data_IF_234462418293
#
_entry.id   IF_234462418293
#
_cell.length_a   1.000
_cell.length_b   1.000
_cell.length_c   1.000
_cell.angle_alpha   90.00
_cell.angle_beta   90.00
_cell.angle_gamma   90.00
#
_symmetry.space_group_name_H-M   'P 1'
#
loop_
_entity.id
_entity.type
_entity.pdbx_description
1 polymer ?
#
# COMPACT_ATOMS: atom_id res chain seq x y z
N UNK A 1 -33.14 -8.38 27.93
CA UNK A 1 -31.62 -7.78 27.90
C UNK A 1 -30.33 -9.26 27.05
N UNK A 2 -30.60 -9.80 27.72
CA UNK A 2 -29.57 -11.20 27.30
C UNK A 2 -29.53 -11.81 25.64
N UNK A 3 -30.95 -11.40 25.29
CA UNK A 3 -30.84 -11.31 23.50
C UNK A 3 -30.47 -10.70 22.66
N UNK A 4 -30.04 -9.63 23.36
CA UNK A 4 -29.29 -8.51 22.37
C UNK A 4 -28.37 -8.43 22.33
N UNK A 5 -27.43 -9.36 23.00
CA UNK A 5 -26.22 -9.22 23.28
C UNK A 5 -25.34 -10.01 22.11
N UNK A 6 -24.31 -10.33 21.58
CA UNK A 6 -23.50 -10.96 20.43
C UNK A 6 -23.25 -11.96 21.48
N UNK A 7 -23.39 -13.25 20.41
CA UNK A 7 -23.12 -15.18 21.33
C UNK A 7 -21.99 -15.37 22.20
N UNK A 8 -20.75 -14.06 21.28
CA UNK A 8 -19.09 -14.41 21.49
C UNK A 8 -18.78 -13.81 22.99
N UNK A 9 -19.93 -12.22 23.00
CA UNK A 9 -19.82 -11.58 23.97
C UNK A 9 -20.48 -12.02 25.29
N UNK A 10 -21.34 -12.64 25.67
CA UNK A 10 -22.03 -13.20 26.71
C UNK A 10 -21.32 -13.68 27.86
N UNK A 11 -20.60 -14.50 27.81
CA UNK A 11 -19.78 -15.11 28.81
C UNK A 11 -18.88 -14.04 29.58
N UNK A 12 -18.52 -13.20 29.06
CA UNK A 12 -17.92 -11.99 29.43
C UNK A 12 -18.86 -10.95 30.17
N UNK A 13 -19.69 -10.61 29.44
CA UNK A 13 -21.09 -10.04 30.17
C UNK A 13 -22.01 -10.47 31.27
N UNK A 14 -21.74 -12.11 31.40
CA UNK A 14 -22.15 -12.81 32.56
C UNK A 14 -21.45 -12.56 33.94
N UNK A 15 -19.80 -12.08 33.51
CA UNK A 15 -19.03 -12.32 34.24
C UNK A 15 -18.94 -10.91 35.07
N UNK A 16 -19.53 -9.99 34.57
CA UNK A 16 -19.74 -8.72 34.64
C UNK A 16 -21.00 -8.16 35.97
N UNK A 17 -21.95 -9.01 35.40
CA UNK A 17 -22.88 -9.41 36.11
C UNK A 17 -22.90 -9.54 37.77
N UNK A 18 -21.34 -10.48 37.81
CA UNK A 18 -20.87 -11.04 39.13
C UNK A 18 -20.21 -9.90 39.70
N UNK A 19 -19.36 -9.14 38.94
CA UNK A 19 -18.47 -8.23 39.12
C UNK A 19 -19.51 -7.57 40.43
N UNK A 20 -20.51 -6.98 39.52
CA UNK A 20 -21.34 -5.30 40.16
C UNK A 20 -21.77 -5.47 41.19
N UNK A 21 -21.86 -7.09 41.70
CA UNK A 21 -21.88 -7.39 43.14
C UNK A 21 -21.11 -6.89 44.18
N UNK A 22 -19.42 -6.69 43.79
CA UNK A 22 -18.56 -6.42 44.58
C UNK A 22 -17.85 -5.17 44.10
N UNK A 23 -18.29 -4.87 42.84
CA UNK A 23 -17.42 -3.04 42.74
C UNK A 23 -18.80 -2.06 42.65
N UNK A 24 -18.47 -1.48 43.25
CA UNK A 24 -19.42 0.02 43.12
C UNK A 24 -19.31 0.89 41.76
N UNK A 25 -18.40 0.55 41.04
CA UNK A 25 -18.61 0.98 39.32
C UNK A 25 -18.05 0.05 38.30
N UNK A 26 -18.49 -0.11 36.81
CA UNK A 26 -18.01 -1.36 35.93
C UNK A 26 -17.99 -0.40 34.57
N UNK A 27 -17.11 -0.62 33.96
CA UNK A 27 -17.53 -0.27 32.91
C UNK A 27 -16.93 -1.65 31.74
N UNK A 28 -18.11 -1.79 31.05
CA UNK A 28 -18.07 -3.28 29.87
C UNK A 28 -18.57 -2.54 28.74
N UNK A 29 -17.40 -3.34 27.89
CA UNK A 29 -17.70 -2.86 25.92
C UNK A 29 -18.25 -4.56 25.50
N UNK A 30 -19.33 -4.36 24.53
CA UNK A 30 -19.46 -5.27 24.18
C UNK A 30 -20.85 -4.75 22.62
N UNK A 31 -20.68 -6.34 21.55
CA UNK A 31 -21.99 -6.07 20.85
C UNK A 31 -22.90 -6.08 20.98
N UNK A 32 -23.59 -5.08 20.77
CA UNK A 32 -24.74 -5.11 21.07
C UNK A 32 -25.93 -4.89 19.73
N UNK A 33 -27.40 -5.31 19.53
CA UNK A 33 -28.20 -5.14 18.86
C UNK A 33 -29.55 -4.70 19.59
N UNK A 34 -29.74 -3.29 18.64
CA UNK A 34 -31.03 -3.04 19.34
C UNK A 34 -32.68 -2.87 18.03
N UNK A 35 -33.72 -2.81 18.34
CA UNK A 35 -34.47 -2.34 17.74
C UNK A 35 -34.46 -3.13 16.26
N UNK A 36 -33.74 -4.35 16.18
CA UNK A 36 -33.82 -5.10 14.87
C UNK A 36 -32.59 -4.70 13.97
N UNK A 37 -31.65 -3.79 14.25
CA UNK A 37 -30.65 -3.44 14.32
C UNK A 37 -28.98 -4.77 13.65
N UNK A 38 -28.03 -4.32 13.06
CA UNK A 38 -27.17 -5.10 13.42
C UNK A 38 -26.16 -5.01 14.56
N UNK A 39 -25.40 -5.69 14.60
CA UNK A 39 -24.80 -6.03 15.94
C UNK A 39 -23.80 -4.68 15.97
N UNK A 40 -23.77 -3.56 17.06
CA UNK A 40 -23.01 -2.46 17.25
C UNK A 40 -22.20 -2.46 17.82
N UNK A 41 -21.20 -1.71 19.03
CA UNK A 41 -19.96 -1.97 19.73
C UNK A 41 -20.93 -0.35 20.74
N UNK A 42 -21.27 -1.17 22.23
CA UNK A 42 -21.87 -0.44 22.96
C UNK A 42 -20.85 -0.78 24.08
N UNK A 43 -20.55 0.79 24.73
CA UNK A 43 -19.84 0.71 26.35
C UNK A 43 -21.41 1.02 27.61
N UNK A 44 -21.23 0.36 27.94
CA UNK A 44 -22.20 -0.33 29.34
C UNK A 44 -21.28 0.59 30.79
N UNK A 45 -22.04 1.59 31.07
CA UNK A 45 -21.01 2.16 32.53
C UNK A 45 -22.07 2.41 33.64
N UNK A 46 -21.85 1.30 34.21
CA UNK A 46 -22.76 0.91 35.67
C UNK A 46 -22.32 1.04 36.75
N UNK A 47 -23.35 1.84 37.87
CA UNK A 47 -22.52 2.16 39.08
C UNK A 47 -23.61 1.89 39.91
N UNK A 48 -23.45 0.55 41.08
CA UNK A 48 -23.91 0.23 42.02
C UNK A 48 -24.33 1.17 43.14
N UNK A 49 -25.40 1.27 43.80
CA UNK A 49 -25.43 2.01 45.23
C UNK A 49 -26.04 0.78 46.11
N UNK A 50 -26.52 1.42 47.00
CA UNK A 50 -27.03 0.48 48.03
C UNK A 50 -28.51 1.14 48.25
N UNK A 51 -29.20 0.08 47.75
CA UNK A 51 -31.33 0.13 47.50
C UNK A 51 -31.68 0.89 49.07
N UNK A 52 -32.53 2.15 48.66
CA UNK A 52 -33.19 2.84 49.87
C UNK A 52 -33.69 1.96 50.57
N UNK A 53 -34.75 1.27 49.49
CA UNK A 53 -36.20 0.57 50.36
C UNK A 53 -36.01 -0.55 50.68
N UNK A 54 -34.78 -1.76 50.86
CA UNK A 54 -34.36 -3.22 51.28
C UNK A 54 -33.71 -3.06 52.25
N UNK A 55 -35.02 -4.26 53.18
CA UNK A 55 -34.25 -4.57 54.60
C UNK A 55 -33.18 -5.61 54.55
N UNK A 56 -33.22 -6.17 52.67
CA UNK A 56 -32.54 -7.33 52.73
C UNK A 56 -31.01 -7.04 51.76
N UNK A 57 -30.28 -6.05 51.73
CA UNK A 57 -29.12 -5.88 51.66
C UNK A 57 -28.92 -5.85 50.01
N UNK A 58 -30.12 -4.94 49.44
CA UNK A 58 -29.84 -5.18 47.51
C UNK A 58 -29.13 -3.67 47.57
N UNK A 59 -28.80 -3.85 46.17
CA UNK A 59 -28.41 -2.88 45.29
C UNK A 59 -28.97 -2.08 44.54
N UNK A 60 -29.25 -0.93 44.05
CA UNK A 60 -29.81 -0.28 42.73
C UNK A 60 -28.44 -0.55 41.50
N UNK A 61 -28.84 -0.56 40.44
CA UNK A 61 -28.07 -0.46 39.54
C UNK A 61 -28.40 0.73 38.43
N UNK A 62 -27.71 1.89 38.22
CA UNK A 62 -28.22 2.65 37.66
C UNK A 62 -26.61 2.64 36.61
N UNK A 63 -27.38 3.40 35.22
CA UNK A 63 -26.35 2.74 34.16
C UNK A 63 -26.41 3.36 32.80
N UNK A 64 -25.31 3.80 31.87
CA UNK A 64 -25.70 4.42 30.64
C UNK A 64 -25.03 3.89 29.79
N UNK A 65 -25.76 3.76 28.44
CA UNK A 65 -24.98 3.15 27.42
C UNK A 65 -25.05 4.12 26.22
N UNK A 66 -23.37 4.11 25.66
CA UNK A 66 -22.95 4.79 24.89
C UNK A 66 -22.81 3.76 23.74
N UNK A 67 -23.20 4.39 22.18
CA UNK A 67 -22.86 3.90 21.12
C UNK A 67 -21.18 3.74 21.02
N UNK A 68 -20.27 3.30 20.92
CA UNK A 68 -18.70 3.51 20.46
C UNK A 68 -18.66 2.66 18.96
N UNK A 69 -19.60 2.49 18.16
CA UNK A 69 -19.03 1.99 16.90
C UNK A 69 -18.48 3.10 16.12
N UNK A 70 -18.51 3.95 16.07
CA UNK A 70 -17.52 4.65 15.46
C UNK A 70 -16.15 4.98 15.79
N UNK A 71 -16.01 5.21 17.52
CA UNK A 71 -14.71 4.98 17.77
C UNK A 71 -13.93 3.82 17.86
N UNK A 72 -14.29 2.06 17.83
CA UNK A 72 -14.13 1.13 17.44
C UNK A 72 -13.33 0.86 16.00
N UNK A 73 -14.51 1.46 14.60
CA UNK A 73 -14.22 1.56 13.39
C UNK A 73 -12.64 2.73 13.37
N UNK A 74 -12.95 3.84 14.17
CA UNK A 74 -11.93 4.72 13.79
C UNK A 74 -10.57 3.41 14.61
N UNK A 75 -10.38 3.30 16.15
CA UNK A 75 -9.49 2.11 16.50
C UNK A 75 -9.00 1.13 15.66
N UNK A 76 -9.98 0.26 15.04
CA UNK A 76 -9.21 -0.35 14.05
C UNK A 76 -8.74 -0.13 12.73
N UNK A 77 -9.16 0.61 12.20
CA UNK A 77 -8.56 1.59 10.86
C UNK A 77 -6.84 2.14 11.53
N UNK A 78 -6.58 2.95 12.73
CA UNK A 78 -5.24 3.37 13.49
C UNK A 78 -4.50 2.01 13.21
N UNK A 79 -4.67 1.06 14.16
CA UNK A 79 -3.80 -0.26 14.60
C UNK A 79 -3.68 -0.67 12.79
N UNK A 80 -4.97 -0.79 12.16
CA UNK A 80 -4.39 -1.17 10.53
C UNK A 80 -3.29 -0.22 9.72
N UNK A 81 -3.69 0.87 9.76
CA UNK A 81 -2.70 1.96 9.30
C UNK A 81 -0.99 1.66 10.05
N UNK A 82 -1.07 1.57 11.13
CA UNK A 82 0.14 1.24 12.28
C UNK A 82 0.88 0.05 11.76
N UNK A 83 -0.37 -1.10 11.50
CA UNK A 83 0.71 -2.00 11.02
C UNK A 83 1.02 -2.07 9.56
N UNK A 84 0.71 -0.91 8.80
CA UNK A 84 1.22 -0.60 7.03
C UNK A 84 2.85 -0.21 7.89
N UNK A 85 2.30 0.50 8.51
CA UNK A 85 3.53 1.25 8.33
C UNK A 85 5.09 0.55 9.20
N UNK A 86 4.29 -0.56 10.25
CA UNK A 86 5.57 -1.25 10.46
C UNK A 86 6.28 -1.75 9.78
N UNK A 87 5.25 -2.31 8.87
CA UNK A 87 5.52 -3.63 7.51
C UNK A 87 6.58 -2.45 6.20
N UNK A 88 6.05 -1.19 6.25
CA UNK A 88 6.27 -0.21 4.89
C UNK A 88 8.18 -0.18 5.70
N UNK A 89 8.37 0.30 7.14
CA UNK A 89 9.99 0.60 7.45
C UNK A 89 10.77 -0.88 7.91
N UNK A 90 10.08 -2.06 7.60
CA UNK A 90 10.61 -3.22 7.58
C UNK A 90 11.07 -3.95 6.39
N UNK A 91 10.34 -3.60 5.43
CA UNK A 91 10.50 -3.67 4.00
C UNK A 91 11.26 -2.81 3.49
N UNK A 92 12.08 -1.60 3.99
CA UNK A 92 12.59 -0.38 3.58
C UNK A 92 14.09 -1.03 3.86
N UNK A 93 14.12 -1.24 5.11
CA UNK A 93 15.43 -1.50 6.10
C UNK A 93 16.02 -2.70 4.84
N UNK A 94 15.08 -3.81 4.56
CA UNK A 94 15.39 -4.62 4.27
C UNK A 94 15.95 -4.50 2.50
N UNK A 95 15.32 -3.60 1.60
CA UNK A 95 15.60 -3.44 0.16
C UNK A 95 16.76 -2.54 0.32
N UNK A 96 16.88 -1.72 0.99
CA UNK A 96 18.50 -0.72 1.51
C UNK A 96 19.55 -1.75 1.95
N UNK A 97 19.03 -2.98 2.51
CA UNK A 97 20.21 -3.53 3.14
C UNK A 97 21.44 -4.34 1.88
N UNK A 98 20.21 -5.28 1.29
CA UNK A 98 20.53 -5.90 -0.02
C UNK A 98 21.85 -4.69 -1.17
N UNK A 99 21.20 -4.28 -1.38
CA UNK A 99 22.40 -3.21 -2.24
C UNK A 99 23.20 -2.09 -1.17
N UNK A 100 22.85 -2.40 -0.12
CA UNK A 100 24.31 -2.03 0.62
C UNK A 100 25.31 -2.86 0.54
N UNK A 101 24.91 -3.91 1.39
CA UNK A 101 25.66 -5.15 1.35
C UNK A 101 26.30 -5.25 -0.38
N UNK A 102 25.62 -5.54 -1.14
CA UNK A 102 26.50 -5.59 -2.40
C UNK A 102 27.57 -4.64 -2.79
N UNK A 103 27.66 -3.02 -2.95
CA UNK A 103 28.28 -2.20 -2.39
C UNK A 103 29.90 -2.71 -1.51
N UNK A 104 29.15 -2.59 -0.39
CA UNK A 104 30.61 -3.14 0.73
C UNK A 104 31.28 -4.74 0.27
N UNK A 105 30.50 -5.34 0.23
CA UNK A 105 31.17 -6.28 -0.34
C UNK A 105 32.05 -6.33 -1.15
N UNK A 106 31.71 -6.02 -2.52
CA UNK A 106 32.40 -5.93 -3.80
C UNK A 106 33.46 -4.66 -3.76
N UNK A 107 33.29 -3.50 -3.07
CA UNK A 107 34.30 -2.58 -2.62
C UNK A 107 35.20 -3.47 -1.60
N UNK A 108 35.21 -4.29 -0.68
CA UNK A 108 36.07 -4.89 -0.06
C UNK A 108 36.60 -5.91 -1.06
N UNK A 109 36.38 -6.45 -1.48
CA UNK A 109 36.80 -7.61 -2.73
C UNK A 109 38.09 -6.75 -3.57
N UNK A 110 37.44 -5.30 -3.91
CA UNK A 110 38.28 -4.85 -4.65
C UNK A 110 39.64 -3.80 -3.84
N UNK A 111 39.57 -4.05 -2.66
CA UNK A 111 40.33 -3.62 -1.86
C UNK A 111 41.27 -4.42 -1.45
N UNK A 112 41.09 -5.45 -1.34
CA UNK A 112 42.15 -6.98 -0.02
C UNK A 112 42.42 -7.48 -1.44
N UNK A 113 41.48 -7.98 -2.32
CA UNK A 113 41.97 -9.41 -3.75
C UNK A 113 43.54 -8.06 -4.37
N UNK A 114 44.63 -8.69 -4.67
CA UNK A 114 45.64 -8.14 -5.14
C UNK A 114 45.91 -8.72 -6.73
N UNK A 115 45.67 -10.04 -6.55
CA UNK A 115 45.67 -10.74 -8.08
C UNK A 115 44.56 -10.89 -8.74
N UNK A 116 43.40 -9.40 -8.87
CA UNK A 116 42.24 -9.38 -9.62
C UNK A 116 42.37 -9.13 -11.01
N UNK A 117 41.96 -9.56 -11.94
CA UNK A 117 41.98 -9.45 -13.41
C UNK A 117 41.23 -8.58 -13.65
N UNK A 118 41.27 -7.76 -14.92
CA UNK A 118 40.93 -6.30 -14.98
C UNK A 118 39.28 -6.58 -15.85
N UNK A 119 38.54 -7.66 -16.14
CA UNK A 119 37.63 -8.56 -16.04
C UNK A 119 37.02 -8.35 -14.88
N UNK A 120 37.28 -8.59 -14.08
CA UNK A 120 37.22 -8.95 -12.43
C UNK A 120 36.39 -7.80 -11.35
N UNK A 121 37.64 -6.94 -12.27
CA UNK A 121 38.05 -5.23 -11.64
C UNK A 121 36.45 -4.41 -12.18
N UNK A 122 36.02 -4.65 -13.52
CA UNK A 122 35.25 -4.02 -14.32
C UNK A 122 33.75 -4.40 -13.78
N UNK A 123 33.79 -6.03 -13.65
CA UNK A 123 32.50 -6.94 -12.91
C UNK A 123 31.85 -6.34 -11.74
N UNK A 124 33.18 -5.84 -10.84
CA UNK A 124 32.67 -5.51 -9.76
C UNK A 124 32.38 -4.10 -9.52
N UNK A 125 32.89 -3.14 -9.89
CA UNK A 125 32.57 -1.51 -10.54
C UNK A 125 31.44 -1.43 -11.07
N UNK A 126 31.23 -2.33 -11.99
CA UNK A 126 29.61 -2.08 -12.54
C UNK A 126 28.60 -2.51 -11.47
N UNK A 127 29.02 -3.69 -10.95
CA UNK A 127 27.86 -4.22 -10.00
C UNK A 127 27.85 -3.17 -8.95
N UNK A 128 28.53 -2.80 -8.53
CA UNK A 128 28.73 -1.48 -7.32
C UNK A 128 27.78 -0.37 -7.99
N UNK A 129 28.46 0.11 -9.05
CA UNK A 129 27.16 1.19 -9.93
C UNK A 129 26.01 1.04 -9.71
N UNK A 130 25.61 -0.22 -10.03
CA UNK A 130 23.99 -0.55 -10.45
C UNK A 130 23.87 -0.75 -9.13
N UNK A 131 24.48 -1.38 -7.52
CA UNK A 131 23.52 -1.08 -6.66
C UNK A 131 23.61 0.10 -6.22
N UNK A 132 24.24 1.15 -6.23
CA UNK A 132 24.31 2.67 -6.34
C UNK A 132 22.85 3.01 -7.18
N UNK A 133 22.87 2.67 -8.06
CA UNK A 133 21.69 3.41 -8.66
C UNK A 133 20.28 2.84 -8.49
N UNK A 134 20.26 1.28 -7.63
CA UNK A 134 19.07 1.20 -7.56
C UNK A 134 18.56 1.60 -5.88
N UNK A 135 19.89 2.02 -5.27
CA UNK A 135 19.54 2.88 -3.81
C UNK A 135 19.03 3.91 -3.91
N UNK A 136 19.46 4.84 -4.99
CA UNK A 136 19.14 6.25 -5.22
C UNK A 136 17.48 5.86 -5.43
N UNK A 137 16.60 5.16 -6.66
CA UNK A 137 15.34 4.73 -7.29
C UNK A 137 14.63 4.84 -5.61
N UNK A 138 15.21 3.50 -4.60
CA UNK A 138 14.70 3.57 -3.96
C UNK A 138 14.70 4.52 -2.57
N UNK A 139 15.56 5.23 -2.21
CA UNK A 139 15.47 6.80 -1.55
C UNK A 139 14.51 7.61 -1.99
N UNK A 140 14.08 7.81 -3.54
CA UNK A 140 13.35 8.70 -3.86
C UNK A 140 12.38 8.29 -4.06
N UNK A 141 12.04 7.27 -4.43
CA UNK A 141 10.19 6.31 -3.86
C UNK A 141 10.15 6.65 -2.60
N UNK A 142 10.95 6.44 -1.64
CA UNK A 142 10.34 7.02 0.31
C UNK A 142 10.20 7.98 -0.02
N UNK A 143 11.34 9.37 -0.75
CA UNK A 143 10.99 10.35 -0.28
C UNK A 143 9.49 11.07 -1.14
N UNK A 144 9.01 10.49 -2.01
CA UNK A 144 7.15 10.91 -2.71
C UNK A 144 6.74 10.13 -2.04
N UNK A 145 6.89 8.58 -1.70
CA UNK A 145 5.63 8.18 -0.25
C UNK A 145 5.37 8.73 0.86
N UNK A 146 6.43 9.80 1.10
CA UNK A 146 6.25 10.61 2.74
C UNK A 146 5.63 11.61 1.93
N UNK A 147 6.33 12.59 0.78
CA UNK A 147 5.07 13.60 0.45
C UNK A 147 3.83 13.42 0.32
N UNK A 148 3.95 12.59 -0.41
CA UNK A 148 1.98 12.13 -0.48
C UNK A 148 1.77 11.58 0.59
N UNK A 149 2.00 11.32 2.09
CA UNK A 149 1.52 10.97 2.97
C UNK A 149 1.16 12.17 3.68
N UNK A 150 2.24 13.01 3.56
CA UNK A 150 2.08 14.39 3.91
C UNK A 150 1.06 15.42 3.62
N UNK A 151 0.78 15.43 2.69
CA UNK A 151 -0.06 16.25 1.63
C UNK A 151 0.90 17.34 1.16
N UNK A 152 2.11 17.07 0.86
CA UNK A 152 3.14 18.14 0.41
C UNK A 152 3.41 18.34 -0.78
N UNK A 153 2.66 17.07 -1.70
CA UNK A 153 2.62 16.76 -2.82
C UNK A 153 1.71 17.96 -3.92
N UNK A 154 2.75 18.53 -5.08
CA UNK A 154 2.75 19.96 -5.64
C UNK A 154 2.06 19.39 -6.71
N UNK A 155 0.95 19.25 -7.37
CA UNK A 155 1.08 19.43 -8.86
C UNK A 155 1.38 20.77 -9.49
N UNK A 156 2.10 20.64 -10.63
CA UNK A 156 2.17 21.25 -11.96
C UNK A 156 1.52 21.00 -13.24
N UNK A 157 -0.30 21.46 -12.78
CA UNK A 157 -0.42 21.40 -14.00
C UNK A 157 -0.37 22.16 -15.21
N UNK A 158 -0.71 21.63 -16.80
CA UNK A 158 -0.17 22.46 -17.88
C UNK A 158 -0.72 21.48 -18.96
N UNK A 159 -1.53 22.40 -19.78
CA UNK A 159 -1.68 21.57 -21.35
C UNK A 159 -0.76 20.98 -21.74
N UNK A 160 -1.07 19.00 -22.08
CA UNK A 160 -0.15 18.38 -21.94
C UNK A 160 -0.75 18.00 -23.47
N UNK A 161 0.02 17.66 -24.78
CA UNK A 161 -0.42 16.80 -25.80
C UNK A 161 -0.18 15.24 -25.80
N UNK A 162 -1.03 14.51 -25.28
CA UNK A 162 -0.95 12.93 -25.31
C UNK A 162 0.16 12.06 -25.84
N UNK A 163 -0.13 13.02 -27.33
CA UNK A 163 0.39 12.24 -28.15
C UNK A 163 2.11 12.41 -28.45
N UNK A 164 2.64 13.30 -27.98
CA UNK A 164 3.68 13.93 -27.98
C UNK A 164 4.55 13.12 -26.90
N UNK A 165 3.73 13.27 -25.60
CA UNK A 165 4.14 12.69 -24.42
C UNK A 165 4.59 10.71 -24.63
N UNK A 166 3.23 10.09 -25.45
CA UNK A 166 3.41 8.61 -26.58
C UNK A 166 4.75 8.60 -26.71
N UNK A 167 4.82 9.79 -27.60
CA UNK A 167 6.19 9.66 -28.73
C UNK A 167 7.26 9.47 -27.96
N UNK A 168 7.35 10.74 -27.02
CA UNK A 168 8.31 11.00 -26.33
C UNK A 168 9.23 9.50 -25.24
N UNK A 169 8.34 8.94 -24.41
CA UNK A 169 8.34 7.62 -24.04
C UNK A 169 8.93 6.84 -24.37
N UNK A 170 7.98 6.67 -25.52
CA UNK A 170 8.19 5.40 -26.86
C UNK A 170 9.52 5.18 -27.41
N UNK A 171 10.27 6.69 -27.46
CA UNK A 171 11.38 6.61 -28.18
C UNK A 171 12.57 6.95 -26.54
N UNK A 172 12.26 6.98 -25.36
CA UNK A 172 13.41 6.91 -24.52
C UNK A 172 13.20 5.28 -24.37
N UNK A 173 12.27 4.58 -24.19
CA UNK A 173 11.99 3.11 -23.58
C UNK A 173 12.41 2.20 -25.04
N UNK A 174 12.68 3.04 -26.02
CA UNK A 174 12.78 1.96 -26.96
C UNK A 174 14.28 1.05 -27.12
N UNK A 175 15.31 1.30 -26.61
CA UNK A 175 16.56 1.26 -25.87
C UNK A 175 16.55 0.01 -24.56
N UNK A 176 15.57 0.81 -23.72
CA UNK A 176 15.60 0.17 -22.59
C UNK A 176 14.80 -1.25 -22.50
N UNK A 177 13.92 -1.77 -23.77
CA UNK A 177 13.44 -2.84 -23.67
C UNK A 177 14.14 -3.35 -24.51
N UNK A 178 13.78 -4.82 -23.79
CA UNK A 178 14.79 -6.17 -24.51
C UNK A 178 14.60 -5.88 -25.58
N UNK A 179 15.83 -6.52 -26.58
CA UNK A 179 15.86 -7.16 -28.17
C UNK A 179 15.03 -8.22 -28.61
N UNK A 180 14.33 -8.93 -27.58
CA UNK A 180 13.65 -10.21 -28.26
C UNK A 180 12.56 -9.56 -28.24
N UNK A 181 12.06 -8.57 -27.13
CA UNK A 181 10.62 -7.83 -27.29
C UNK A 181 10.18 -6.99 -28.40
N UNK A 182 9.08 -7.43 -28.76
CA UNK A 182 8.48 -6.65 -29.86
C UNK A 182 7.82 -5.37 -28.94
N UNK A 183 7.91 -3.90 -29.25
CA UNK A 183 7.84 -2.72 -28.47
C UNK A 183 7.61 -2.02 -29.30
N UNK A 184 6.18 -1.52 -29.52
CA UNK A 184 5.43 -0.63 -30.79
C UNK A 184 4.38 0.42 -30.12
N UNK A 185 4.20 1.05 -30.59
CA UNK A 185 3.08 1.92 -30.08
C UNK A 185 1.70 2.48 -30.88
N UNK A 186 0.81 2.68 -29.95
CA UNK A 186 -0.45 2.84 -30.49
C UNK A 186 -1.00 4.45 -30.31
N UNK A 187 -0.89 5.28 -31.40
CA UNK A 187 -1.09 7.17 -31.06
C UNK A 187 -1.95 7.01 -31.81
N UNK A 188 -3.30 7.71 -32.03
CA UNK A 188 -4.30 7.90 -33.04
C UNK A 188 -4.73 9.11 -32.99
N UNK A 189 -5.02 10.15 -33.68
CA UNK A 189 -5.33 11.57 -33.61
C UNK A 189 -4.43 12.30 -32.52
N UNK A 190 -5.09 13.48 -32.07
CA UNK A 190 -4.74 14.45 -31.34
C UNK A 190 -5.21 15.14 -29.83
N UNK A 191 -4.80 14.18 -29.12
CA UNK A 191 -5.33 14.54 -27.41
C UNK A 191 -4.44 14.91 -26.87
N UNK A 192 -5.32 16.49 -26.02
CA UNK A 192 -4.56 18.00 -24.77
C UNK A 192 -5.05 17.41 -23.73
N UNK A 193 -4.75 17.15 -22.67
CA UNK A 193 -5.54 17.14 -21.30
C UNK A 193 -4.64 18.63 -20.57
N UNK A 194 -5.34 18.74 -19.49
CA UNK A 194 -4.81 19.50 -18.36
C UNK A 194 -4.19 18.54 -17.27
N UNK A 195 -3.03 18.36 -17.24
CA UNK A 195 -2.51 17.48 -15.99
C UNK A 195 -0.54 18.03 -16.15
N UNK A 196 -0.40 17.21 -14.86
CA UNK A 196 0.95 17.01 -14.08
C UNK A 196 1.82 16.44 -15.53
N UNK A 197 2.45 17.03 -16.58
CA UNK A 197 3.53 15.72 -17.58
C UNK A 197 3.82 15.22 -16.83
N UNK A 198 5.27 15.24 -15.64
CA UNK A 198 6.00 14.77 -15.33
C UNK A 198 5.63 13.80 -14.60
N UNK A 199 4.34 14.48 -13.86
CA UNK A 199 3.77 12.89 -12.71
C UNK A 199 3.09 11.62 -13.75
N UNK A 200 2.18 12.38 -14.85
CA UNK A 200 2.08 11.52 -16.59
C UNK A 200 3.16 10.33 -16.68
N UNK A 201 4.16 11.29 -16.96
CA UNK A 201 5.08 10.21 -17.71
C UNK A 201 5.68 9.18 -16.48
N UNK A 202 5.88 9.58 -15.25
CA UNK A 202 6.09 8.42 -13.89
C UNK A 202 5.31 7.65 -13.91
N UNK A 203 3.92 8.11 -13.99
CA UNK A 203 2.96 6.75 -14.04
C UNK A 203 3.80 5.75 -15.57
N UNK A 204 3.25 6.19 -16.59
CA UNK A 204 3.50 5.62 -17.91
C UNK A 204 5.07 4.99 -17.85
N UNK A 205 6.05 5.84 -17.28
CA UNK A 205 7.53 4.63 -16.88
C UNK A 205 7.47 3.97 -16.15
N UNK A 206 6.49 3.89 -15.04
CA UNK A 206 6.96 2.51 -13.96
C UNK A 206 5.76 1.47 -14.67
N UNK A 207 4.62 1.56 -15.61
CA UNK A 207 4.00 0.50 -16.25
C UNK A 207 4.98 -0.14 -17.19
N UNK A 208 5.21 0.78 -17.95
CA UNK A 208 6.32 -0.06 -19.22
C UNK A 208 7.27 -0.79 -18.43
N UNK A 209 8.22 -0.07 -17.48
CA UNK A 209 9.27 -0.69 -16.29
C UNK A 209 8.80 -2.01 -16.15
N UNK A 210 7.72 -2.37 -15.42
CA UNK A 210 6.76 -3.21 -14.66
C UNK A 210 6.76 -4.13 -16.25
N UNK A 211 6.15 -3.93 -17.32
CA UNK A 211 5.90 -4.68 -18.52
C UNK A 211 7.07 -5.05 -19.13
N UNK A 212 8.72 -4.47 -19.04
CA UNK A 212 9.76 -5.07 -19.57
C UNK A 212 10.29 -6.31 -18.30
N UNK A 213 9.71 -6.06 -17.21
CA UNK A 213 10.55 -6.97 -16.35
C UNK A 213 9.38 -7.92 -16.27
N UNK A 214 8.17 -8.39 -16.57
CA UNK A 214 7.30 -9.51 -16.37
C UNK A 214 7.19 -10.18 -17.63
N UNK A 215 7.51 -9.41 -18.40
CA UNK A 215 7.31 -9.60 -20.39
C UNK A 215 8.76 -10.83 -20.27
N UNK A 216 8.58 -11.99 -20.63
CA UNK A 216 9.46 -12.76 -21.09
C UNK A 216 9.70 -13.01 -22.03
N UNK A 217 8.48 -12.81 -23.34
CA UNK A 217 8.65 -12.99 -24.55
C UNK A 217 7.48 -12.39 -25.20
N UNK A 218 7.62 -12.05 -27.03
CA UNK A 218 6.12 -11.75 -27.11
C UNK A 218 6.68 -10.51 -27.08
N UNK A 219 5.47 -9.13 -26.76
CA UNK A 219 5.55 -7.57 -26.71
C UNK A 219 4.71 -6.71 -25.73
N UNK A 220 5.46 -5.69 -25.69
CA UNK A 220 4.85 -4.39 -25.33
C UNK A 220 4.09 -3.16 -25.88
N UNK A 221 2.98 -2.78 -25.55
CA UNK A 221 2.29 -1.86 -26.37
C UNK A 221 2.36 -1.08 -25.42
N UNK A 222 2.88 0.52 -26.01
CA UNK A 222 2.48 1.49 -25.13
C UNK A 222 1.54 2.58 -25.96
N UNK A 223 0.52 3.33 -25.64
CA UNK A 223 -0.86 3.62 -26.93
C UNK A 223 -1.88 4.71 -25.77
N UNK A 224 -2.55 5.10 -26.61
CA UNK A 224 -4.44 5.97 -26.09
C UNK A 224 -5.35 6.07 -27.02
N UNK A 225 -6.17 5.57 -26.90
CA UNK A 225 -7.02 5.86 -27.19
C UNK A 225 -8.43 6.68 -26.93
N UNK A 226 -9.33 7.15 -27.79
CA UNK A 226 -10.69 8.24 -26.98
C UNK A 226 -11.49 6.64 -26.68
N UNK A 227 -12.21 6.91 -25.36
CA UNK A 227 -13.54 6.17 -25.33
C UNK A 227 -14.16 6.33 -25.87
N UNK A 228 -15.20 5.51 -26.45
CA UNK A 228 -16.44 5.90 -27.28
C UNK A 228 -17.43 6.12 -26.19
N UNK A 229 -18.01 6.99 -26.78
CA UNK A 229 -19.33 7.66 -26.30
C UNK A 229 -19.09 8.86 -24.67
N UNK A 230 -17.85 8.68 -24.20
CA UNK A 230 -17.47 9.79 -23.02
C UNK A 230 -16.57 10.90 -23.33
N UNK A 231 -16.18 11.65 -23.08
CA UNK A 231 -15.36 12.74 -23.01
C UNK A 231 -13.99 12.29 -22.29
N UNK A 232 -13.68 11.08 -22.14
CA UNK A 232 -12.70 9.87 -21.70
C UNK A 232 -11.69 9.48 -22.42
N UNK A 233 -10.37 9.38 -22.02
CA UNK A 233 -9.23 8.77 -22.80
C UNK A 233 -8.28 8.17 -21.88
N UNK A 234 -8.05 6.44 -22.79
CA UNK A 234 -7.19 5.79 -22.14
C UNK A 234 -5.87 5.78 -22.51
N UNK A 235 -5.01 6.08 -21.54
CA UNK A 235 -3.65 5.99 -21.98
C UNK A 235 -3.43 4.32 -21.13
N UNK A 236 -2.73 3.48 -21.95
CA UNK A 236 -2.26 2.08 -21.70
C UNK A 236 -0.81 1.39 -21.78
N UNK A 237 -0.59 0.80 -21.09
CA UNK A 237 0.69 -0.15 -21.38
C UNK A 237 0.12 -1.77 -21.32
N UNK A 238 -0.27 -2.46 -22.49
CA UNK A 238 -0.56 -3.35 -22.63
C UNK A 238 0.93 -4.68 -22.86
N UNK A 239 0.83 -5.55 -22.02
CA UNK A 239 1.93 -6.74 -22.04
C UNK A 239 1.28 -8.08 -22.23
N UNK A 240 2.44 -8.96 -23.03
CA UNK A 240 2.14 -10.12 -22.97
C UNK A 240 2.67 -11.00 -21.86
N UNK A 241 3.19 -10.76 -21.10
CA UNK A 241 3.85 -11.20 -19.79
C UNK A 241 3.07 -12.11 -19.24
N UNK A 242 3.29 -12.45 -17.73
CA UNK A 242 2.73 -13.78 -16.87
C UNK A 242 1.29 -13.21 -16.46
N UNK A 243 0.89 -11.77 -16.62
CA UNK A 243 -0.33 -11.39 -15.89
C UNK A 243 -0.89 -11.52 -14.58
N UNK A 244 -1.67 -11.15 -14.16
CA UNK A 244 -1.91 -10.95 -12.92
C UNK A 244 -3.11 -12.00 -12.76
N UNK A 245 -3.06 -12.65 -11.29
CA UNK A 245 -4.74 -13.11 -10.78
C UNK A 245 -5.94 -12.29 -10.49
N UNK A 246 -6.78 -12.58 -10.20
CA UNK A 246 -8.34 -11.81 -10.00
C UNK A 246 -7.76 -11.10 -8.44
N UNK A 247 -6.99 -11.98 -7.37
CA UNK A 247 -6.68 -11.99 -6.01
C UNK A 247 -5.23 -10.63 -5.77
N UNK A 248 -4.41 -10.97 -7.19
CA UNK A 248 -3.18 -9.90 -7.19
C UNK A 248 -3.62 -8.76 -8.11
N UNK A 249 -4.29 -8.67 -8.76
CA UNK A 249 -4.97 -7.43 -9.40
C UNK A 249 -6.28 -6.48 -8.21
N UNK A 250 -6.44 -6.72 -7.35
CA UNK A 250 -7.12 -6.27 -6.06
C UNK A 250 -5.92 -5.20 -5.24
N UNK A 251 -4.65 -5.99 -5.33
CA UNK A 251 -3.47 -5.92 -4.77
C UNK A 251 -2.11 -5.08 -4.77
N UNK A 252 -2.42 -5.08 -6.36
CA UNK A 252 -1.20 -4.69 -7.35
C UNK A 252 -1.10 -3.38 -7.10
N UNK A 253 -1.92 -2.55 -6.29
CA UNK A 253 -1.83 -0.89 -6.14
C UNK A 253 -1.25 -0.77 -4.64
N UNK A 254 -1.42 -2.09 -4.00
CA UNK A 254 -1.12 -1.80 -2.34
C UNK A 254 0.17 -1.81 -2.53
N UNK A 255 1.03 -1.09 -1.49
CA UNK A 255 2.74 -0.41 -1.19
C UNK A 255 3.15 -1.76 -0.94
N UNK A 256 4.51 -2.50 -1.43
CA UNK A 256 5.43 -3.29 -1.43
C UNK A 256 4.61 -4.67 -1.71
N UNK A 257 3.56 -4.43 -2.42
CA UNK A 257 2.99 -5.70 -3.68
C UNK A 257 4.25 -6.41 -4.24
N UNK A 258 4.28 -7.37 -4.00
CA UNK A 258 5.25 -8.18 -5.13
C UNK A 258 4.99 -9.45 -5.67
N UNK A 259 4.75 -10.04 -6.68
CA UNK A 259 4.32 -11.28 -7.20
C UNK A 259 4.80 -12.25 -6.30
N UNK A 260 6.10 -12.39 -6.67
CA UNK A 260 7.32 -13.07 -6.22
C UNK A 260 8.21 -12.35 -5.31
N UNK A 261 8.38 -12.57 -3.86
CA UNK A 261 9.58 -12.16 -3.38
C UNK A 261 11.02 -12.07 -3.65
N UNK A 262 11.23 -12.62 -5.14
CA UNK A 262 12.73 -12.67 -5.55
C UNK A 262 12.87 -11.64 -6.74
N UNK A 263 11.37 -11.18 -7.02
CA UNK A 263 11.38 -10.43 -7.80
C UNK A 263 12.12 -8.93 -7.73
N UNK A 264 13.35 -8.11 -8.09
CA UNK A 264 13.89 -6.84 -8.04
C UNK A 264 12.91 -5.43 -8.31
N UNK A 265 12.79 -4.81 -7.30
CA UNK A 265 12.12 -3.45 -6.90
C UNK A 265 11.29 -3.40 -5.69
N UNK A 266 11.38 -2.27 -4.96
CA UNK A 266 10.84 -2.39 -3.99
C UNK A 266 9.34 -2.31 -3.73
N UNK A 267 8.75 -2.83 -4.99
CA UNK A 267 6.78 -2.91 -4.88
C UNK A 267 6.32 -1.89 -4.58
N UNK A 268 7.21 -0.46 -4.91
CA UNK A 268 6.34 0.90 -5.01
C UNK A 268 5.84 1.65 -5.64
N UNK A 269 6.19 1.44 -7.37
CA UNK A 269 6.05 1.57 -8.24
C UNK A 269 4.56 1.73 -8.63
N UNK A 270 3.87 0.69 -8.22
CA UNK A 270 2.09 1.34 -8.61
C UNK A 270 1.37 1.98 -7.40
N UNK A 271 1.88 1.90 -6.41
CA UNK A 271 1.46 2.42 -5.22
C UNK A 271 1.88 3.88 -5.14
N UNK A 272 2.86 4.65 -5.96
CA UNK A 272 3.45 6.29 -6.03
C UNK A 272 2.28 6.50 -7.30
#
# INVERSE_FOLDING_TARGET
MWRHIHPDDLTSFKLLRQSLWKADKEVFQCRARFAGSDYEWWEFRFSAMPAVDNAEGGKDVSGILININDMKKREKELILMRGYEQKFLANMSHEIRTPLNSIVGFSNLLASEKDLDEADKQLFAKTINQSCDLLLVLINDILEVSRLQSGQMKFEKESCSVKELVDDLYLAHQLLVPTHLRFSKEAEGDLFIYTDKKRLSQVITNFLTNACKFTNSGYIKLGFKHLRGTDEAAIFVEDSGIGLSEEEQEKVFSRFFKQDEFSQGAGLGLSI
#
